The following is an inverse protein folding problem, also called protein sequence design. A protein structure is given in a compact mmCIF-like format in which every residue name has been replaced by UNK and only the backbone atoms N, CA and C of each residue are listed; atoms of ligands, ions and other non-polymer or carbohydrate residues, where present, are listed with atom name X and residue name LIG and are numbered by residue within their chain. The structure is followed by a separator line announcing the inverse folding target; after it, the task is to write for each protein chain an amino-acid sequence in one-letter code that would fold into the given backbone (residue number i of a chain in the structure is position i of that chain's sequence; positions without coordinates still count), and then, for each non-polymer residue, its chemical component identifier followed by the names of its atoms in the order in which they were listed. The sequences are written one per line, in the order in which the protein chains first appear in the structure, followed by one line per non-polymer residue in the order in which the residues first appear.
data_IF_023705263675
#
_entry.id   IF_023705263675
#
_cell.length_a   1.000
_cell.length_b   1.000
_cell.length_c   1.000
_cell.angle_alpha   90.00
_cell.angle_beta   90.00
_cell.angle_gamma   90.00
#
_symmetry.space_group_name_H-M   'P 1'
#
loop_
_entity.id
_entity.type
_entity.pdbx_description
1 polymer ?
#
# COMPACT_ATOMS: atom_id res chain seq x y z
N UNK A 1 36.17 17.16 -4.52
CA UNK A 1 36.41 16.35 -3.14
C UNK A 1 35.04 15.16 -3.20
N UNK A 2 35.03 14.23 -2.95
CA UNK A 2 33.93 13.71 -2.30
C UNK A 2 33.27 13.84 -0.82
N UNK A 3 32.88 14.29 -1.13
CA UNK A 3 31.56 14.54 0.59
C UNK A 3 31.66 13.12 0.84
N UNK A 4 32.32 12.70 1.97
CA UNK A 4 32.06 11.37 3.05
C UNK A 4 30.79 11.85 3.73
N UNK A 5 29.81 11.18 4.10
CA UNK A 5 28.91 11.31 5.03
C UNK A 5 28.70 9.75 5.93
N UNK A 6 27.93 8.91 6.88
CA UNK A 6 27.63 8.20 7.53
C UNK A 6 26.93 8.50 8.09
N UNK A 7 26.39 7.15 8.42
CA UNK A 7 25.13 6.89 8.67
C UNK A 7 24.58 5.45 9.52
N UNK A 8 23.40 5.26 10.07
CA UNK A 8 23.44 3.78 10.48
C UNK A 8 23.01 3.34 9.50
N UNK A 9 22.45 3.71 8.76
CA UNK A 9 21.68 3.06 7.32
C UNK A 9 21.38 3.83 6.30
N UNK A 10 21.89 3.32 5.26
CA UNK A 10 21.65 3.81 3.96
C UNK A 10 20.71 3.17 3.22
N UNK A 11 19.84 4.02 2.73
CA UNK A 11 18.61 3.31 1.70
C UNK A 11 18.56 3.95 0.51
N UNK A 12 18.80 3.13 -0.92
CA UNK A 12 18.88 3.30 -1.99
C UNK A 12 17.97 2.88 -2.99
N UNK A 13 17.19 4.53 -3.12
CA UNK A 13 15.75 4.40 -3.69
C UNK A 13 14.74 5.42 -2.60
N UNK A 14 14.06 6.56 -3.38
CA UNK A 14 13.25 7.27 -2.39
C UNK A 14 11.84 6.92 -2.86
N UNK A 15 11.54 5.99 -3.49
CA UNK A 15 10.30 5.35 -3.53
C UNK A 15 9.20 5.77 -2.01
N UNK A 16 7.45 4.84 -2.05
CA UNK A 16 7.58 4.83 -1.08
C UNK A 16 7.94 3.63 -0.08
N UNK A 17 8.01 2.74 -0.49
CA UNK A 17 9.22 1.26 0.27
C UNK A 17 10.15 2.19 1.41
N UNK A 18 11.11 2.62 0.38
CA UNK A 18 12.49 3.49 0.80
C UNK A 18 12.05 3.99 1.93
N UNK A 19 11.18 5.27 1.88
CA UNK A 19 10.87 6.74 3.02
C UNK A 19 10.16 6.05 3.78
N UNK A 20 9.63 4.91 3.52
CA UNK A 20 8.30 4.41 4.55
C UNK A 20 9.60 3.60 5.91
N UNK A 21 10.44 3.20 5.00
CA UNK A 21 11.74 2.12 5.68
C UNK A 21 12.30 3.18 6.40
N UNK A 22 12.64 4.38 5.97
CA UNK A 22 13.22 5.41 6.93
C UNK A 22 12.62 5.96 7.54
N UNK A 23 11.67 6.66 7.44
CA UNK A 23 10.82 6.60 8.42
C UNK A 23 10.71 5.84 9.82
N UNK A 24 10.49 4.52 9.67
CA UNK A 24 10.36 3.66 10.43
C UNK A 24 11.83 3.50 11.63
N UNK A 25 13.08 3.15 10.67
CA UNK A 25 14.23 3.54 11.53
C UNK A 25 14.99 4.63 12.10
N UNK A 26 14.32 5.97 11.84
CA UNK A 26 14.23 7.17 12.07
C UNK A 26 13.30 6.67 13.48
N UNK A 27 12.34 6.16 13.71
CA UNK A 27 11.29 6.31 15.02
C UNK A 27 12.59 5.82 15.64
N UNK A 28 13.25 4.53 15.31
CA UNK A 28 13.69 3.46 16.31
C UNK A 28 15.24 4.41 16.48
N UNK A 29 15.33 5.74 16.59
CA UNK A 29 16.74 6.44 16.59
C UNK A 29 17.94 6.47 15.58
N UNK A 30 17.69 5.78 14.82
CA UNK A 30 18.72 5.64 13.84
C UNK A 30 19.09 6.84 12.72
N UNK A 31 20.23 7.00 12.43
CA UNK A 31 20.82 7.73 11.30
C UNK A 31 20.34 7.54 10.13
N UNK A 32 19.80 7.90 8.87
CA UNK A 32 19.44 7.59 8.38
C UNK A 32 19.57 8.45 6.88
N UNK A 33 20.15 7.90 5.77
CA UNK A 33 20.75 9.01 4.46
C UNK A 33 19.78 7.95 3.20
N UNK A 34 18.87 8.85 2.78
CA UNK A 34 18.20 8.18 1.17
C UNK A 34 18.91 8.40 0.03
N UNK A 35 19.57 7.94 -0.67
CA UNK A 35 20.23 7.80 -1.97
C UNK A 35 19.01 7.74 -3.27
N UNK A 36 18.59 8.58 -3.75
CA UNK A 36 17.93 8.85 -4.62
C UNK A 36 17.84 9.70 -6.39
N UNK A 37 18.01 8.54 -7.67
CA UNK A 37 18.17 8.94 -8.29
C UNK A 37 17.48 10.20 -9.16
N UNK A 38 16.47 10.23 -8.77
CA UNK A 38 15.56 11.23 -9.56
C UNK A 38 15.10 12.22 -8.13
N UNK A 39 13.86 12.00 -7.88
CA UNK A 39 12.83 12.39 -6.78
C UNK A 39 12.06 11.40 -6.39
N UNK A 40 11.72 11.73 -5.10
CA UNK A 40 10.73 10.79 -4.11
C UNK A 40 9.46 10.62 -5.38
N UNK A 41 8.99 8.93 -5.57
CA UNK A 41 7.52 8.70 -6.41
C UNK A 41 7.89 8.76 -7.70
N UNK A 42 8.91 9.25 -8.08
CA UNK A 42 9.16 8.96 -9.57
C UNK A 42 8.67 8.37 -10.45
N UNK A 43 8.90 7.07 -10.02
CA UNK A 43 8.22 5.56 -10.70
C UNK A 43 7.73 4.80 -9.84
N UNK A 44 7.36 3.61 -10.46
CA UNK A 44 6.59 2.61 -9.67
C UNK A 44 5.29 3.82 -8.38
N UNK A 45 5.97 3.74 -7.54
CA UNK A 45 5.34 4.32 -5.98
C UNK A 45 4.36 5.54 -6.15
N UNK A 46 4.46 6.35 -7.29
CA UNK A 46 4.09 7.57 -7.78
C UNK A 46 2.95 7.73 -8.78
N UNK A 47 3.10 6.16 -9.82
CA UNK A 47 2.71 5.65 -10.79
C UNK A 47 1.56 4.91 -11.09
N UNK A 48 1.09 4.23 -9.79
CA UNK A 48 0.79 3.44 -9.84
C UNK A 48 -1.13 3.15 -9.66
N UNK A 49 -2.30 2.33 -9.80
CA UNK A 49 -3.28 2.90 -9.82
C UNK A 49 -3.95 3.17 -8.39
N UNK A 50 -3.09 3.18 -7.76
CA UNK A 50 -3.70 4.09 -6.13
C UNK A 50 -4.43 2.48 -5.34
N UNK A 51 -4.60 1.74 -5.97
CA UNK A 51 -5.64 0.66 -4.46
C UNK A 51 -5.07 0.54 -3.52
N UNK A 52 -5.41 1.04 -2.20
CA UNK A 52 -5.41 -0.02 -0.97
C UNK A 52 -5.79 -1.24 -0.82
N UNK A 53 -5.56 -2.44 -0.48
CA UNK A 53 -6.40 -3.46 -0.48
C UNK A 53 -6.06 -4.33 0.32
N UNK A 54 -6.96 -5.34 0.77
CA UNK A 54 -6.79 -7.02 1.34
C UNK A 54 -7.18 -7.79 0.35
N UNK A 55 -8.61 -7.54 -0.09
CA UNK A 55 -9.41 -8.10 -0.88
C UNK A 55 -8.60 -8.80 -1.90
N UNK A 56 -8.75 -10.20 -2.18
CA UNK A 56 -8.03 -11.12 -2.81
C UNK A 56 -6.21 -10.76 -2.73
N UNK A 57 -5.74 -10.98 -1.84
CA UNK A 57 -4.45 -10.64 -1.63
C UNK A 57 -4.17 -12.51 -1.59
N UNK A 58 -2.87 -13.23 -1.71
CA UNK A 58 -2.32 -14.48 -0.71
C UNK A 58 -2.42 -14.36 0.52
N UNK A 59 -3.43 -15.38 0.95
CA UNK A 59 -3.32 -15.92 2.31
C UNK A 59 -2.52 -15.60 3.06
N UNK A 60 -1.01 -15.93 2.58
CA UNK A 60 0.56 -15.47 3.53
C UNK A 60 0.03 -13.99 3.58
N UNK A 61 -0.45 -13.12 2.72
CA UNK A 61 -0.05 -12.20 2.38
C UNK A 61 -1.31 -10.73 3.58
N UNK A 62 -2.00 -12.07 4.25
CA UNK A 62 -3.48 -11.41 4.70
C UNK A 62 -2.71 -10.51 5.96
N UNK A 63 -2.03 -11.43 6.78
CA UNK A 63 -1.59 -10.84 8.33
C UNK A 63 -0.72 -9.42 8.46
N UNK A 64 -0.07 -9.09 7.18
CA UNK A 64 0.65 -8.48 6.63
C UNK A 64 -0.10 -6.86 5.93
N UNK A 65 -0.82 -7.08 5.31
CA UNK A 65 -1.93 -6.18 4.41
C UNK A 65 -2.98 -5.88 5.52
N UNK A 66 -3.54 -6.38 6.87
CA UNK A 66 -4.30 -6.05 7.90
C UNK A 66 -3.95 -5.26 8.58
N UNK A 67 -2.24 -5.29 9.08
CA UNK A 67 -1.67 -4.60 9.64
C UNK A 67 -1.21 -3.12 8.69
N UNK A 68 -1.40 -3.21 7.24
CA UNK A 68 -0.79 -1.98 6.71
C UNK A 68 -2.38 -1.22 6.70
N UNK A 69 -3.42 -2.27 6.52
CA UNK A 69 -4.53 -1.50 6.64
C UNK A 69 -5.10 -0.37 8.01
N UNK A 70 -4.78 -1.05 9.16
CA UNK A 70 -4.93 -0.23 10.45
C UNK A 70 -4.11 1.20 10.31
N UNK A 71 -2.87 1.15 9.56
CA UNK A 71 -2.31 2.48 9.21
C UNK A 71 -2.80 3.09 8.83
N UNK A 72 -3.61 2.89 7.55
CA UNK A 72 -4.00 3.69 6.91
C UNK A 72 -5.37 4.19 7.24
N UNK A 73 -6.02 3.72 7.87
CA UNK A 73 -7.37 3.57 8.25
C UNK A 73 -6.96 5.07 9.39
N UNK A 74 -5.91 5.68 9.57
CA UNK A 74 -5.49 6.38 10.73
C UNK A 74 -4.05 6.99 9.95
N UNK A 75 -4.15 7.20 8.63
CA UNK A 75 -2.86 7.67 7.41
C UNK A 75 -2.43 8.83 8.19
N UNK A 76 -3.81 9.74 8.49
CA UNK A 76 -3.47 11.32 8.47
C UNK A 76 -3.05 11.63 10.11
N UNK A 77 -2.80 10.65 11.27
CA UNK A 77 -2.51 10.82 12.32
C UNK A 77 -0.92 10.46 12.03
N UNK A 78 -0.96 9.30 11.50
CA UNK A 78 0.61 9.03 11.15
C UNK A 78 1.13 9.58 10.30
N UNK A 79 0.89 10.18 9.27
CA UNK A 79 1.95 11.19 8.65
C UNK A 79 1.89 12.55 8.17
N UNK A 80 0.52 13.03 8.88
CA UNK A 80 -0.28 14.27 8.41
C UNK A 80 -0.72 14.51 7.44
N UNK A 81 -1.21 13.75 6.41
CA UNK A 81 -1.59 13.97 5.48
C UNK A 81 -2.73 12.65 5.04
N UNK A 82 -3.80 13.06 4.44
CA UNK A 82 -4.55 12.21 4.24
C UNK A 82 -4.59 11.24 3.48
N UNK A 83 -3.02 11.67 2.36
CA UNK A 83 -2.63 10.67 0.74
C UNK A 83 -3.83 10.78 0.09
N UNK A 84 -4.82 11.22 -0.13
CA UNK A 84 -6.14 11.25 -0.92
C UNK A 84 -6.60 9.59 -0.37
N UNK A 85 -6.68 9.24 0.36
CA UNK A 85 -7.26 8.06 0.80
C UNK A 85 -8.57 8.31 0.85
N UNK A 86 -9.34 7.27 0.20
CA UNK A 86 -10.79 6.97 0.29
C UNK A 86 -11.09 5.52 0.52
N UNK A 87 -12.02 5.41 1.40
CA UNK A 87 -12.44 4.35 1.90
C UNK A 87 -13.79 3.82 1.42
N UNK A 88 -13.37 3.18 -0.41
CA UNK A 88 -14.66 3.24 -1.02
C UNK A 88 -15.42 2.16 -1.11
N UNK A 89 -14.82 0.99 -0.52
CA UNK A 89 -14.74 -0.56 -0.99
C UNK A 89 -13.57 -0.80 -2.32
N UNK A 90 -13.69 -2.49 -2.02
CA UNK A 90 -13.50 -2.90 -3.11
C UNK A 90 -14.36 -4.31 -4.09
N UNK A 91 -14.26 -4.90 -4.63
CA UNK A 91 -15.09 -5.97 -4.98
C UNK A 91 -14.23 -6.81 -6.18
N UNK A 92 -14.56 -7.85 -5.70
CA UNK A 92 -14.37 -8.79 -7.01
C UNK A 92 -15.04 -9.39 -7.65
N UNK A 93 -15.45 -9.49 -8.83
CA UNK A 93 -17.10 -10.21 -9.46
C UNK A 93 -16.65 -11.57 -10.20
N UNK A 94 -17.72 -12.43 -9.74
CA UNK A 94 -18.25 -13.61 -10.48
C UNK A 94 -18.69 -13.69 -11.84
N UNK A 95 -18.50 -13.93 -12.60
CA UNK A 95 -19.66 -14.11 -13.99
C UNK A 95 -20.12 -14.91 -14.13
N UNK A 96 -19.52 -16.14 -13.61
CA UNK A 96 -20.30 -18.00 -13.36
C UNK A 96 -20.47 -18.57 -12.42
N UNK A 97 -21.26 -19.15 -11.82
CA UNK A 97 -21.19 -20.19 -10.62
C UNK A 97 -20.30 -20.72 -10.36
N UNK A 98 -19.22 -21.56 -11.16
CA UNK A 98 -18.17 -21.75 -10.94
C UNK A 98 -17.12 -20.64 -10.21
N UNK A 99 -17.20 -19.48 -10.66
CA UNK A 99 -16.16 -18.90 -9.91
C UNK A 99 -16.83 -18.25 -8.74
N UNK A 100 -18.08 -17.90 -8.72
CA UNK A 100 -18.85 -17.84 -7.38
C UNK A 100 -18.50 -18.77 -6.11
N UNK A 101 -18.37 -20.33 -6.41
CA UNK A 101 -17.76 -21.33 -5.25
C UNK A 101 -16.56 -21.38 -5.47
N UNK A 102 -15.37 -20.68 -6.11
CA UNK A 102 -14.05 -20.27 -6.18
C UNK A 102 -14.08 -19.16 -4.56
N UNK A 103 -15.11 -18.45 -4.85
CA UNK A 103 -15.11 -16.78 -4.29
C UNK A 103 -15.19 -17.52 -2.85
N UNK A 104 -16.06 -18.34 -2.83
CA UNK A 104 -17.25 -19.26 -1.65
C UNK A 104 -15.35 -19.72 -0.97
N UNK A 105 -15.06 -20.74 -1.00
CA UNK A 105 -14.26 -21.37 -0.98
C UNK A 105 -12.81 -20.27 -0.11
N UNK A 106 -12.66 -19.19 -0.85
CA UNK A 106 -11.45 -18.20 -0.51
C UNK A 106 -11.96 -17.83 0.93
N UNK A 107 -13.45 -17.16 0.90
CA UNK A 107 -13.38 -16.57 1.83
C UNK A 107 -13.82 -17.33 2.84
N UNK A 108 -13.53 -18.71 2.79
CA UNK A 108 -14.01 -19.65 3.87
C UNK A 108 -13.09 -19.71 4.50
N UNK A 109 -11.83 -20.00 3.23
CA UNK A 109 -10.10 -20.03 3.78
C UNK A 109 -9.85 -18.87 4.65
N UNK A 110 -10.25 -17.67 4.13
CA UNK A 110 -10.15 -16.29 5.06
C UNK A 110 -10.12 -16.51 6.68
N UNK A 111 -11.64 -16.90 6.39
CA UNK A 111 -12.29 -17.08 7.68
C UNK A 111 -11.27 -17.67 8.64
N UNK A 112 -10.69 -19.24 8.20
CA UNK A 112 -10.21 -19.97 8.52
C UNK A 112 -8.83 -19.59 9.41
N UNK A 113 -8.79 -18.68 8.93
CA UNK A 113 -6.82 -17.66 9.53
C UNK A 113 -7.40 -16.58 10.24
N UNK A 114 -9.32 -16.69 10.83
CA UNK A 114 -9.15 -15.52 11.59
C UNK A 114 -9.38 -13.65 11.09
N UNK A 115 -9.50 -13.93 9.69
CA UNK A 115 -9.71 -12.50 9.20
C UNK A 115 -11.39 -13.04 8.44
N UNK A 116 -12.13 -11.46 8.72
CA UNK A 116 -13.75 -11.70 8.14
C UNK A 116 -13.77 -10.11 7.46
N UNK A 117 -12.84 -9.71 6.71
CA UNK A 117 -12.82 -8.67 5.79
C UNK A 117 -12.95 -8.82 4.72
N UNK A 118 -13.57 -9.91 3.88
CA UNK A 118 -13.85 -9.87 2.97
C UNK A 118 -15.33 -10.93 2.74
N UNK A 119 -16.26 -10.17 2.25
CA UNK A 119 -17.62 -11.10 2.51
C UNK A 119 -18.16 -11.33 0.79
N UNK A 120 -19.25 -12.27 0.92
CA UNK A 120 -19.54 -12.64 -0.35
C UNK A 120 -21.13 -11.75 -0.76
N UNK A 121 -21.18 -11.78 -1.63
CA UNK A 121 -22.22 -10.88 -2.75
C UNK A 121 -22.96 -11.46 -3.16
N UNK A 122 -24.63 -11.70 -3.18
CA UNK A 122 -25.04 -12.00 -4.57
C UNK A 122 -25.49 -10.71 -5.55
N UNK A 123 -25.87 -11.53 -6.50
CA UNK A 123 -26.40 -10.63 -7.69
C UNK A 123 -27.16 -9.07 -7.37
N UNK A 124 -28.28 -9.26 -6.43
CA UNK A 124 -28.52 -7.66 -6.47
C UNK A 124 -27.43 -6.70 -5.91
N UNK A 125 -27.17 -7.39 -4.77
CA UNK A 125 -26.51 -6.26 -3.78
C UNK A 125 -24.97 -6.22 -4.86
N UNK A 126 -24.49 -6.51 -5.45
CA UNK A 126 -23.41 -6.37 -6.65
C UNK A 126 -24.10 -5.34 -7.46
N UNK A 127 -25.51 -5.15 -7.53
CA UNK A 127 -25.68 -4.02 -8.52
C UNK A 127 -26.33 -2.97 -8.04
N UNK A 128 -26.30 -3.07 -6.18
CA UNK A 128 -26.60 -2.19 -5.64
C UNK A 128 -25.54 -1.34 -5.53
N UNK A 129 -24.32 -2.20 -5.50
CA UNK A 129 -22.71 -1.41 -5.31
C UNK A 129 -22.11 -1.10 -6.50
N UNK A 130 -22.26 -1.69 -7.87
CA UNK A 130 -21.87 -1.24 -9.24
C UNK A 130 -23.12 -1.22 -9.96
N UNK A 131 -24.07 -0.61 -10.22
CA UNK A 131 -25.25 -0.09 -11.12
C UNK A 131 -25.04 -0.57 -12.15
N UNK A 132 -23.30 -0.52 -13.36
CA UNK A 132 -23.13 -0.42 -13.65
C UNK A 132 -22.86 -1.77 -14.39
N UNK A 133 -22.98 -2.82 -13.53
CA UNK A 133 -21.90 -3.86 -13.90
C UNK A 133 -22.95 -4.98 -15.05
N UNK A 134 -22.29 -5.72 -15.33
CA UNK A 134 -23.13 -6.73 -15.89
C UNK A 134 -24.03 -7.37 -16.11
N UNK A 135 -25.42 -7.81 -16.75
CA UNK A 135 -26.47 -8.35 -16.15
C UNK A 135 -26.10 -9.75 -15.95
N UNK A 136 -24.75 -10.07 -16.51
CA UNK A 136 -24.40 -11.84 -16.68
C UNK A 136 -23.72 -12.28 -15.12
N UNK A 137 -23.26 -11.18 -14.73
CA UNK A 137 -22.67 -11.33 -13.01
C UNK A 137 -23.49 -11.86 -12.07
N UNK A 138 -23.07 -12.76 -11.46
CA UNK A 138 -24.24 -14.03 -10.57
C UNK A 138 -23.42 -13.29 -9.26
N UNK A 139 -22.62 -12.26 -8.68
CA UNK A 139 -22.41 -11.84 -7.67
C UNK A 139 -21.11 -11.70 -7.65
N UNK A 140 -20.19 -11.89 -6.07
CA UNK A 140 -18.75 -11.69 -6.28
C UNK A 140 -18.08 -11.58 -4.71
N UNK A 141 -17.18 -10.88 -4.05
CA UNK A 141 -16.86 -10.67 -2.76
C UNK A 141 -16.14 -9.39 -2.70
N UNK A 142 -16.61 -8.91 -1.76
CA UNK A 142 -16.57 -7.35 -1.15
C UNK A 142 -15.81 -7.27 0.25
N UNK A 143 -14.98 -6.23 -0.24
CA UNK A 143 -14.32 -6.09 0.93
C UNK A 143 -14.41 -4.07 1.07
N UNK A 144 -15.33 -3.91 2.09
CA UNK A 144 -16.00 -2.78 2.61
C UNK A 144 -14.63 -1.63 2.95
N UNK A 145 -13.77 -2.00 3.92
CA UNK A 145 -13.29 -1.36 4.63
C UNK A 145 -11.54 -0.97 3.46
N UNK A 146 -11.61 -1.48 2.11
CA UNK A 146 -10.74 -1.43 1.66
C UNK A 146 -10.85 -0.27 0.46
N UNK A 147 -10.34 0.08 0.40
CA UNK A 147 -10.31 1.67 -1.08
C UNK A 147 -9.02 2.24 -1.67
N UNK A 148 -8.96 3.45 -2.30
CA UNK A 148 -7.93 4.24 -2.93
C UNK A 148 -7.13 5.17 -2.15
N UNK A 149 -5.99 5.58 -3.03
CA UNK A 149 -5.31 6.60 -2.24
C UNK A 149 -4.30 7.29 -3.81
N UNK A 150 -4.18 8.92 -3.55
CA UNK A 150 -3.58 9.29 -4.42
C UNK A 150 -1.75 8.71 -4.41
N UNK A 151 -1.01 8.02 -5.42
CA UNK A 151 0.00 7.31 -5.09
C UNK A 151 1.09 8.43 -4.78
N UNK A 152 1.22 9.20 -5.66
CA UNK A 152 2.35 10.35 -5.62
C UNK A 152 1.96 11.31 -4.38
N UNK A 153 0.29 12.07 -4.13
CA UNK A 153 0.64 12.72 -2.86
C UNK A 153 0.83 11.55 -1.72
N UNK A 154 0.50 10.39 -1.78
CA UNK A 154 1.08 9.31 -0.56
C UNK A 154 2.59 9.63 -0.78
N UNK A 155 3.31 9.19 -1.70
CA UNK A 155 4.81 9.16 -1.70
C UNK A 155 5.12 10.76 -1.01
N UNK A 156 5.16 11.64 -1.76
CA UNK A 156 5.48 12.63 -1.48
C UNK A 156 5.44 13.34 0.18
N UNK A 157 4.13 12.59 0.87
CA UNK A 157 3.49 12.55 2.33
C UNK A 157 4.34 12.12 2.76
N UNK A 158 4.63 11.02 2.50
CA UNK A 158 5.76 10.09 3.15
C UNK A 158 7.13 10.64 3.27
N UNK A 159 7.67 11.33 2.16
CA UNK A 159 8.99 12.08 2.02
C UNK A 159 9.24 13.15 3.32
N UNK A 160 7.96 14.41 2.64
CA UNK A 160 7.80 15.53 3.90
C UNK A 160 8.15 14.83 5.35
N UNK A 161 7.25 14.14 5.30
CA UNK A 161 7.51 13.41 7.21
C UNK A 161 8.64 13.12 7.54
N UNK A 162 9.54 11.90 6.56
CA UNK A 162 11.00 11.66 6.73
C UNK A 162 11.55 12.55 6.79
N UNK A 163 11.61 14.11 5.95
CA UNK A 163 12.36 15.14 6.05
C UNK A 163 11.91 15.70 7.86
N UNK A 164 10.86 16.13 7.93
CA UNK A 164 10.54 16.31 8.95
C UNK A 164 11.18 15.79 10.67
N UNK A 165 11.34 14.21 10.37
CA UNK A 165 11.87 13.34 11.12
C UNK A 165 13.60 13.69 10.60
N UNK A 166 14.50 14.32 10.44
CA UNK A 166 15.53 14.39 9.95
C UNK A 166 16.08 13.04 9.08
N UNK A 167 15.55 12.64 8.22
CA UNK A 167 15.98 11.37 7.70
C UNK A 167 16.72 12.77 6.52
N UNK A 168 18.04 12.66 5.97
CA UNK A 168 18.53 13.02 4.82
C UNK A 168 18.40 12.17 3.26
N UNK A 169 18.38 12.98 2.38
CA UNK A 169 17.75 12.83 1.23
C UNK A 169 19.01 13.63 0.57
N UNK A 170 19.46 12.54 -0.55
CA UNK A 170 20.39 13.04 -1.21
C UNK A 170 19.78 12.81 -3.03
N UNK A 171 19.14 13.74 -3.52
CA UNK A 171 18.11 13.78 -4.48
C UNK A 171 19.51 13.77 -5.96
N UNK A 172 18.83 13.24 -6.86
CA UNK A 172 19.71 12.91 -8.19
C UNK A 172 20.57 12.50 -8.61
N UNK A 173 21.15 12.07 -7.21
CA UNK A 173 22.43 11.06 -6.70
C UNK A 173 22.08 9.48 -7.11
N UNK A 174 22.66 8.80 -8.10
CA UNK A 174 22.82 7.32 -8.81
C UNK A 174 23.82 6.30 -7.80
N UNK A 175 23.39 5.72 -6.99
CA UNK A 175 24.15 4.45 -6.41
C UNK A 175 25.07 3.35 -7.58
N UNK A 176 26.32 3.66 -7.78
CA UNK A 176 27.07 2.66 -9.17
C UNK A 176 27.66 2.04 -8.46
N UNK A 177 27.82 2.23 -7.10
CA UNK A 177 28.84 0.70 -6.46
C UNK A 177 28.42 0.68 -5.32
N UNK A 178 28.63 -0.78 -4.74
CA UNK A 178 28.33 -0.90 -3.15
C UNK A 178 29.64 -1.72 -2.91
N UNK A 179 30.55 -0.97 -1.94
CA UNK A 179 31.79 -2.03 -1.77
C UNK A 179 31.64 -1.94 0.04
N UNK A 180 31.93 -3.77 0.17
CA UNK A 180 32.03 -3.87 1.50
C UNK A 180 33.52 -3.92 2.16
N UNK A 181 33.52 -3.39 3.53
CA UNK A 181 34.17 -2.96 4.29
C UNK A 181 35.23 -4.05 4.90
#
# INVERSE_FOLDING_TARGET
MSDSFSSDAIIIGGGLHGTSTALYLRKMGLSVNVIEKHFPGRFASGMNAGGVRRLGRDLAEIPLSDAAMKIWHSIENFIGDDCGFHKVGQVKIAETEAEMRELEARVNSVKAQGFLHEELIGNNELRDLIPVVSQNCVGGIVCRDDGAANPMKTTKAFWRRAVEENVNYYLGEKVTEIKKK
#
